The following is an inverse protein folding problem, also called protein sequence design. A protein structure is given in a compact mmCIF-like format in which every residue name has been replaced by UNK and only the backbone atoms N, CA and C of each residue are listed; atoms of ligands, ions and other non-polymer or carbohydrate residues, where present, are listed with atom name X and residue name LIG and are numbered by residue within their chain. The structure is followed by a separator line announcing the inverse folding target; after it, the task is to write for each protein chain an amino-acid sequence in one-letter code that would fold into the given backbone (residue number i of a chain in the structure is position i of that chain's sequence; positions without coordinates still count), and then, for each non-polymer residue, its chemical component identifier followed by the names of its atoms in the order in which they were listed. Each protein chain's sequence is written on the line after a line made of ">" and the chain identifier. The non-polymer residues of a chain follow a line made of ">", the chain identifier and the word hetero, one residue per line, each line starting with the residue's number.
data_IF_937733665625
#
_entry.id   IF_937733665625
#
_cell.length_a   1.000
_cell.length_b   1.000
_cell.length_c   1.000
_cell.angle_alpha   90.00
_cell.angle_beta   90.00
_cell.angle_gamma   90.00
#
_symmetry.space_group_name_H-M   'P 1'
#
loop_
_entity.id
_entity.type
_entity.pdbx_description
1 polymer ?
#
# COMPACT_ATOMS: atom_id res chain seq x y z
N UNK A 1 1.55 -4.85 13.90
CA UNK A 1 0.76 -5.25 12.90
C UNK A 1 0.08 -4.46 12.01
N UNK A 2 0.29 -4.79 10.58
CA UNK A 2 -0.54 -4.36 9.50
C UNK A 2 -2.11 -4.70 9.08
N UNK A 3 -2.98 -3.81 9.30
CA UNK A 3 -4.47 -4.52 9.01
C UNK A 3 -4.31 -3.58 7.36
N UNK A 4 -4.94 -4.14 6.18
CA UNK A 4 -5.20 -3.65 4.65
C UNK A 4 -6.37 -3.93 4.58
N UNK A 5 -7.48 -2.89 4.35
CA UNK A 5 -8.50 -2.78 4.75
C UNK A 5 -9.03 -2.68 3.30
N UNK A 6 -9.07 -3.44 2.05
CA UNK A 6 -9.34 -3.47 0.51
C UNK A 6 -10.72 -3.15 0.26
N UNK A 7 -11.38 -3.38 1.00
CA UNK A 7 -13.16 -3.36 1.01
C UNK A 7 -13.40 -2.08 1.03
N UNK A 8 -12.98 -1.17 1.54
CA UNK A 8 -12.60 0.51 1.93
C UNK A 8 -12.00 1.31 0.19
N UNK A 9 -11.71 0.42 -0.61
CA UNK A 9 -11.43 0.83 -1.83
C UNK A 9 -12.69 1.51 -2.81
N UNK A 10 -12.65 2.46 -2.81
CA UNK A 10 -13.66 3.16 -3.81
C UNK A 10 -12.43 3.62 -5.22
N UNK A 11 -13.40 4.14 -6.35
CA UNK A 11 -12.97 4.53 -7.57
C UNK A 11 -11.81 5.56 -7.76
N UNK A 12 -12.33 6.33 -6.90
CA UNK A 12 -11.47 7.62 -6.51
C UNK A 12 -9.88 7.03 -6.28
N UNK A 13 -9.33 5.88 -5.71
CA UNK A 13 -8.09 5.28 -5.18
C UNK A 13 -7.62 4.90 -7.03
N UNK A 14 -8.19 4.46 -7.28
CA UNK A 14 -8.09 4.03 -8.13
C UNK A 14 -7.42 5.04 -9.35
N UNK A 15 -8.23 6.03 -9.16
CA UNK A 15 -7.88 7.79 -10.55
C UNK A 15 -6.51 8.00 -9.76
N UNK A 16 -6.80 8.01 -8.21
CA UNK A 16 -5.32 8.34 -7.80
C UNK A 16 -4.43 7.71 -7.84
N UNK A 17 -3.87 6.05 -7.63
CA UNK A 17 -3.29 5.45 -8.77
C UNK A 17 -2.87 5.78 -10.01
N UNK A 18 -3.80 5.95 -10.76
CA UNK A 18 -3.62 6.30 -12.05
C UNK A 18 -2.80 7.01 -12.59
N UNK A 19 -3.05 8.27 -11.51
CA UNK A 19 -2.33 10.06 -11.76
C UNK A 19 -1.19 9.77 -11.33
N UNK A 20 -0.99 9.06 -10.21
CA UNK A 20 0.87 8.57 -10.09
C UNK A 20 1.31 7.46 -10.95
N UNK A 21 0.91 6.82 -11.18
CA UNK A 21 1.61 5.86 -12.21
C UNK A 21 1.98 6.69 -13.35
N UNK A 22 0.98 7.40 -14.26
CA UNK A 22 1.64 8.20 -14.94
C UNK A 22 2.19 9.22 -14.73
N UNK A 23 2.75 9.91 -13.78
CA UNK A 23 3.34 10.89 -13.70
C UNK A 23 4.88 10.23 -13.48
N UNK A 24 5.15 9.07 -12.98
CA UNK A 24 6.30 7.81 -13.14
C UNK A 24 6.76 7.48 -14.64
N UNK A 25 5.49 7.68 -15.27
CA UNK A 25 5.89 7.03 -16.93
C UNK A 25 5.30 5.37 -16.58
N UNK A 26 4.76 5.26 -15.60
CA UNK A 26 4.34 3.54 -15.38
C UNK A 26 2.96 3.02 -16.28
N UNK A 27 3.05 2.15 -16.84
CA UNK A 27 1.42 1.98 -17.49
C UNK A 27 1.12 0.60 -17.96
N UNK A 28 1.02 0.25 -16.86
CA UNK A 28 0.34 -1.53 -16.51
C UNK A 28 -0.63 -1.26 -18.06
N UNK A 29 -0.20 -2.67 -18.31
CA UNK A 29 -0.98 -3.13 -19.71
C UNK A 29 -2.34 -4.26 -18.95
N UNK A 30 -1.68 -5.24 -18.57
CA UNK A 30 -2.93 -6.34 -18.80
C UNK A 30 -3.01 -6.76 -16.94
N UNK A 31 -2.87 -6.01 -16.61
CA UNK A 31 -3.04 -5.84 -14.58
C UNK A 31 -3.39 -4.24 -13.95
N UNK A 32 -4.27 -4.46 -13.57
CA UNK A 32 -4.72 -3.60 -13.08
C UNK A 32 -3.56 -2.49 -12.06
N UNK A 33 -3.53 -1.23 -12.37
CA UNK A 33 -2.87 -1.00 -11.29
C UNK A 33 -2.81 -0.75 -10.31
N UNK A 34 -4.06 -1.34 -9.30
CA UNK A 34 -4.54 -1.51 -8.06
C UNK A 34 -3.18 -2.72 -7.66
N UNK A 35 -3.29 -3.43 -7.86
CA UNK A 35 -2.62 -4.92 -7.84
C UNK A 35 -1.03 -4.37 -7.47
N UNK A 36 -0.55 -3.49 -8.48
CA UNK A 36 1.24 -3.12 -7.93
C UNK A 36 0.68 -2.30 -6.47
N UNK A 37 -0.17 -1.89 -6.09
CA UNK A 37 -0.45 -0.98 -4.71
C UNK A 37 -0.47 -2.04 -3.72
N UNK A 38 -1.33 -3.08 -4.09
CA UNK A 38 -1.72 -4.28 -3.41
C UNK A 38 0.09 -5.11 -2.89
N UNK A 39 0.60 -5.29 -3.63
CA UNK A 39 1.52 -5.99 -3.90
C UNK A 39 2.30 -4.91 -3.02
N UNK A 40 2.44 -4.00 -3.39
CA UNK A 40 3.62 -3.01 -2.36
C UNK A 40 3.52 -2.77 -1.04
N UNK A 41 1.82 -2.82 -0.39
CA UNK A 41 1.51 -2.86 0.70
C UNK A 41 1.93 -4.65 1.43
N UNK A 42 1.22 -5.55 0.85
CA UNK A 42 1.72 -6.74 1.13
C UNK A 42 3.21 -7.02 1.35
N UNK A 43 4.36 -6.33 0.72
CA UNK A 43 5.90 -6.77 0.45
C UNK A 43 6.19 -5.87 1.85
N UNK A 44 5.91 -4.71 1.20
CA UNK A 44 6.45 -3.45 2.71
C UNK A 44 6.15 -3.72 4.19
N UNK A 45 4.63 -3.40 4.13
CA UNK A 45 4.11 -3.97 5.44
C UNK A 45 4.17 -4.75 5.87
N UNK A 46 3.61 -5.93 5.24
CA UNK A 46 3.36 -7.55 6.21
C UNK A 46 4.65 -8.32 5.58
N UNK A 47 5.99 -7.87 5.14
CA UNK A 47 6.83 -8.38 4.79
C UNK A 47 6.85 -9.71 3.81
N UNK A 48 5.95 -10.07 3.28
CA UNK A 48 5.27 -11.10 2.16
C UNK A 48 6.24 -11.15 1.02
N UNK A 49 7.06 -12.39 0.85
CA UNK A 49 7.82 -13.03 -0.73
C UNK A 49 7.07 -12.65 -1.83
N UNK A 50 7.51 -12.19 -2.75
CA UNK A 50 6.71 -11.95 -3.95
C UNK A 50 5.91 -12.83 -5.03
N UNK A 51 6.42 -14.18 -4.34
CA UNK A 51 5.82 -15.44 -4.78
C UNK A 51 4.72 -15.29 -4.24
N UNK A 52 4.64 -15.12 -3.09
CA UNK A 52 3.43 -15.62 -2.21
C UNK A 52 2.51 -14.45 -2.30
N UNK A 53 2.98 -13.17 -2.49
CA UNK A 53 1.59 -12.34 -2.98
C UNK A 53 1.68 -12.22 -4.26
N UNK A 54 2.27 -12.71 -5.02
CA UNK A 54 1.60 -13.03 -6.88
C UNK A 54 0.57 -14.34 -6.61
N UNK A 55 0.86 -15.57 -5.59
CA UNK A 55 0.01 -16.19 -5.40
C UNK A 55 -1.74 -15.50 -5.07
N UNK A 56 -1.65 -14.88 -3.78
CA UNK A 56 -2.40 -13.86 -3.17
C UNK A 56 -3.23 -12.91 -4.46
N UNK A 57 -2.48 -12.26 -5.24
CA UNK A 57 -3.07 -11.36 -6.13
C UNK A 57 -3.36 -12.11 -7.68
N UNK A 58 -2.95 -13.17 -7.87
CA UNK A 58 -3.49 -14.00 -8.66
C UNK A 58 -2.73 -12.91 -9.72
N UNK A 59 -1.55 -12.92 -9.71
CA UNK A 59 -0.63 -11.95 -11.22
C UNK A 59 0.77 -12.93 -10.99
N UNK A 60 1.47 -12.23 -12.09
CA UNK A 60 2.72 -12.52 -12.13
C UNK A 60 3.69 -11.86 -10.97
N UNK A 61 4.51 -12.90 -10.28
CA UNK A 61 5.21 -12.68 -9.60
C UNK A 61 6.70 -11.65 -10.06
N UNK A 62 6.72 -12.00 -11.23
CA UNK A 62 7.88 -10.98 -12.27
C UNK A 62 7.70 -9.57 -12.24
N UNK A 63 6.46 -9.69 -12.45
CA UNK A 63 5.68 -8.22 -13.09
C UNK A 63 5.96 -6.94 -12.07
N UNK A 64 5.36 -7.71 -10.58
CA UNK A 64 4.87 -7.05 -9.30
C UNK A 64 6.72 -6.96 -8.96
N UNK A 65 7.56 -7.70 -8.80
CA UNK A 65 9.19 -7.14 -8.61
C UNK A 65 9.57 -6.43 -9.61
N UNK A 66 9.64 -6.59 -10.81
CA UNK A 66 9.65 -5.36 -11.83
C UNK A 66 9.71 -4.58 -11.70
N UNK A 67 8.17 -3.66 -11.54
CA UNK A 67 7.59 -2.79 -11.16
C UNK A 67 8.22 -1.98 -9.47
N UNK A 68 7.97 -3.30 -8.64
CA UNK A 68 9.26 -2.74 -7.30
C UNK A 68 10.36 -2.51 -7.62
N UNK A 69 11.18 -3.05 -8.49
CA UNK A 69 13.02 -2.75 -8.59
C UNK A 69 13.10 -1.27 -9.30
N UNK A 70 12.21 -1.06 -10.08
CA UNK A 70 12.29 0.17 -11.29
C UNK A 70 11.99 1.27 -10.44
N UNK A 71 10.77 1.50 -9.88
CA UNK A 71 9.66 2.09 -9.73
C UNK A 71 10.00 2.64 -8.07
N UNK A 72 10.13 1.94 -6.90
CA UNK A 72 10.63 2.12 -5.73
C UNK A 72 11.02 3.56 -4.98
N UNK A 73 12.17 3.72 -5.60
CA UNK A 73 12.66 5.26 -5.52
C UNK A 73 12.21 6.60 -5.93
N UNK A 74 10.82 5.85 -6.43
CA UNK A 74 10.20 7.38 -6.93
C UNK A 74 9.42 7.79 -5.72
N UNK A 75 8.87 9.17 -5.43
CA UNK A 75 8.38 10.00 -3.94
C UNK A 75 6.97 9.77 -4.22
N UNK A 76 6.54 9.53 -5.42
CA UNK A 76 5.35 9.24 -5.27
C UNK A 76 4.31 8.06 -5.15
N UNK A 77 5.74 7.18 -5.42
CA UNK A 77 5.54 5.99 -4.64
C UNK A 77 5.59 5.71 -3.10
N UNK A 78 6.14 6.61 -2.69
CA UNK A 78 5.70 6.44 -1.53
C UNK A 78 4.86 7.68 -0.68
N UNK A 79 4.16 8.36 -1.80
CA UNK A 79 3.03 9.15 -1.32
C UNK A 79 1.85 8.44 -1.54
N UNK A 80 2.11 7.32 -2.01
CA UNK A 80 0.67 6.19 -2.04
C UNK A 80 0.45 5.51 -0.35
N UNK A 81 1.29 5.24 0.10
CA UNK A 81 1.17 4.98 1.22
C UNK A 81 0.51 6.41 2.11
N UNK A 82 1.13 7.32 2.02
CA UNK A 82 0.46 8.09 2.70
C UNK A 82 -1.08 8.39 2.60
N UNK A 83 -1.33 8.77 1.58
CA UNK A 83 -2.60 8.68 0.39
C UNK A 83 -3.46 7.65 1.12
N UNK A 84 -3.26 6.13 0.94
CA UNK A 84 -3.95 5.15 1.66
C UNK A 84 -4.29 4.88 2.79
N UNK A 85 -3.06 5.60 3.94
CA UNK A 85 -3.34 5.97 5.43
C UNK A 85 -4.15 6.87 5.42
N UNK A 86 -4.69 8.25 5.11
CA UNK A 86 -5.38 8.90 5.33
C UNK A 86 -6.75 8.76 5.19
N UNK A 87 -6.86 7.80 3.87
CA UNK A 87 -7.90 6.69 3.65
C UNK A 87 -8.69 5.68 4.71
N UNK A 88 -7.40 5.28 5.30
CA UNK A 88 -7.60 4.40 5.98
C UNK A 88 -7.55 2.66 5.73
N UNK A 89 -7.15 2.92 4.69
CA UNK A 89 -6.91 1.66 3.98
C UNK A 89 -6.14 1.00 4.72
N UNK A 90 -4.67 1.29 4.65
CA UNK A 90 -3.73 0.53 5.44
C UNK A 90 -3.76 1.11 6.80
N UNK A 91 -3.55 -0.13 7.94
CA UNK A 91 -3.76 1.13 9.16
C UNK A 91 -2.63 -0.12 9.85
N UNK A 92 -1.94 0.41 10.50
CA UNK A 92 -1.09 0.09 11.70
C UNK A 92 -1.63 -0.18 13.42
N UNK A 93 -1.74 -1.27 13.51
CA UNK A 93 -2.62 -1.64 14.67
C UNK A 93 -1.79 -2.04 16.16
N UNK A 94 -0.29 -1.84 15.29
CA UNK A 94 0.59 -2.61 16.43
C UNK A 94 0.37 -3.61 17.26
N UNK A 95 0.47 -4.02 18.57
CA UNK A 95 0.10 -5.18 19.39
C UNK A 95 -1.46 -4.66 20.01
N UNK A 96 -2.13 -4.04 19.38
CA UNK A 96 -3.12 -3.89 20.35
C UNK A 96 -3.98 -5.40 19.97
N UNK A 97 -4.92 -6.18 21.14
CA UNK A 97 -5.87 -7.19 20.75
C UNK A 97 -6.85 -6.53 19.97
N UNK A 98 -7.46 -5.69 21.02
CA UNK A 98 -9.20 -5.58 20.30
C UNK A 98 -9.50 -3.91 20.37
N UNK A 99 -9.79 -4.15 19.14
CA UNK A 99 -10.17 -2.98 18.01
C UNK A 99 -11.14 -2.70 17.51
N UNK A 100 -12.68 -2.28 17.19
CA UNK A 100 -13.59 -2.04 16.74
C UNK A 100 -13.33 -1.44 15.15
N UNK A 101 -14.30 -1.54 14.25
CA UNK A 101 -14.23 -0.70 12.90
C UNK A 101 -14.19 0.89 13.10
N UNK A 102 -15.00 1.21 14.40
CA UNK A 102 -15.15 2.48 14.26
C UNK A 102 -13.73 3.31 14.92
N UNK A 103 -12.59 2.39 16.16
CA UNK A 103 -12.13 2.79 16.62
C UNK A 103 -10.68 3.08 15.25
N UNK A 104 -10.81 1.87 14.08
CA UNK A 104 -10.07 2.07 12.89
C UNK A 104 -10.44 3.67 12.39
N UNK A 105 -11.13 3.69 11.96
CA UNK A 105 -12.47 4.99 10.74
C UNK A 105 -12.14 6.07 12.11
N UNK A 106 -12.36 6.46 12.94
CA UNK A 106 -12.59 7.58 13.38
C UNK A 106 -11.37 8.12 14.85
N UNK A 107 -10.54 7.18 15.53
CA UNK A 107 -9.45 7.57 16.26
C UNK A 107 -8.09 7.86 15.07
N UNK A 108 -7.76 9.17 15.98
CA UNK A 108 -6.58 9.82 15.39
C UNK A 108 -5.33 9.18 16.01
N UNK A 109 -5.67 8.39 17.11
CA UNK A 109 -4.40 7.93 17.54
C UNK A 109 -3.75 6.59 16.47
N UNK A 110 -4.69 5.65 15.84
CA UNK A 110 -4.36 5.01 14.83
C UNK A 110 -3.83 5.23 13.38
N UNK A 111 -4.21 7.09 13.17
CA UNK A 111 -4.07 7.42 12.36
C UNK A 111 -2.17 8.10 12.55
N UNK A 112 -1.87 8.63 13.45
CA UNK A 112 -1.17 9.60 13.67
C UNK A 112 0.05 8.47 13.89
N UNK A 113 0.07 7.38 14.59
CA UNK A 113 0.85 5.73 14.41
C UNK A 113 1.06 5.17 13.36
N UNK A 114 0.21 5.48 12.44
CA UNK A 114 0.25 4.91 11.25
C UNK A 114 1.22 5.54 10.23
N UNK A 115 1.00 6.91 10.14
CA UNK A 115 1.73 8.01 9.46
C UNK A 115 3.27 7.70 9.98
N UNK A 116 3.76 7.71 11.43
CA UNK A 116 4.81 7.74 12.11
C UNK A 116 5.56 6.72 11.80
N UNK A 117 5.00 4.91 12.04
CA UNK A 117 5.36 3.90 11.49
C UNK A 117 5.63 3.71 9.69
N UNK A 118 5.02 4.74 8.67
CA UNK A 118 5.09 4.57 7.82
C UNK A 118 6.44 5.45 7.07
N UNK A 119 6.33 6.29 8.05
CA UNK A 119 7.68 7.16 7.69
C UNK A 119 9.22 6.89 8.03
N UNK A 120 8.51 5.86 9.23
CA UNK A 120 10.07 5.20 9.57
C UNK A 120 10.68 3.90 8.46
N UNK A 121 9.48 3.39 7.73
CA UNK A 121 9.81 2.27 7.32
C UNK A 121 10.07 2.61 5.83
N UNK A 122 9.58 3.97 4.88
CA UNK A 122 9.65 4.45 3.94
C UNK A 122 11.06 5.21 3.68
N UNK A 123 11.61 5.83 5.22
CA UNK A 123 13.16 6.51 4.91
C UNK A 123 13.81 5.53 4.47
N UNK A 124 13.58 4.27 5.20
CA UNK A 124 14.93 3.05 5.05
C UNK A 124 14.35 2.45 3.67
N UNK A 125 13.77 2.82 2.60
CA UNK A 125 13.20 2.10 1.39
C UNK A 125 14.29 2.50 0.63
N UNK A 126 15.98 2.42 0.33
CA UNK A 126 16.68 2.36 -0.74
C UNK A 126 17.12 1.31 -1.32
#
# INVERSE_FOLDING_TARGET
>A
MWLIRTHKLQPKDYNYIKRVFDKIGFFPKRISGIIFVKALFFHILQKKSWRNIATILNCSHLAIYNFFSNYKKYDEIKEIFFYFSDRRIIVFIEDKKTFSNDDLDNNDDFLEGTKKELEEILENLD
#
